data_IF_825138316360
#
_entry.id   IF_825138316360
#
_cell.length_a   1.000
_cell.length_b   1.000
_cell.length_c   1.000
_cell.angle_alpha   90.00
_cell.angle_beta   90.00
_cell.angle_gamma   90.00
#
_symmetry.space_group_name_H-M   'P 1'
#
loop_
_entity.id
_entity.type
_entity.pdbx_description
1 polymer ?
#
# COMPACT_ATOMS: atom_id res chain seq x y z
N UNK A 1 9.90 16.24 -33.82
CA UNK A 1 9.53 16.93 -32.26
C UNK A 1 10.47 17.38 -31.39
N UNK A 2 10.80 18.60 -31.17
CA UNK A 2 11.91 18.97 -30.53
C UNK A 2 11.72 18.77 -28.89
N UNK A 3 12.79 18.21 -27.86
CA UNK A 3 12.38 18.26 -26.67
C UNK A 3 12.42 19.86 -26.10
N UNK A 4 11.22 19.62 -25.45
CA UNK A 4 10.42 21.26 -24.72
C UNK A 4 11.93 21.44 -23.62
N UNK A 5 12.41 22.48 -23.55
CA UNK A 5 13.41 22.93 -22.32
C UNK A 5 12.73 22.57 -21.60
N UNK A 6 13.89 21.73 -20.82
CA UNK A 6 13.76 21.56 -19.20
C UNK A 6 14.43 23.21 -18.57
N UNK A 7 13.42 23.58 -18.01
CA UNK A 7 13.67 25.32 -16.58
C UNK A 7 14.41 24.58 -15.67
N UNK A 8 15.07 24.84 -15.15
CA UNK A 8 15.73 24.32 -13.95
C UNK A 8 15.46 25.88 -13.38
N UNK A 9 14.75 26.37 -11.97
CA UNK A 9 14.02 27.14 -11.58
C UNK A 9 14.40 27.21 -10.03
N UNK A 10 16.17 26.48 -10.14
CA UNK A 10 17.24 26.91 -9.09
C UNK A 10 17.38 25.27 -8.32
N UNK A 11 18.56 25.60 -7.11
CA UNK A 11 19.09 24.63 -6.58
C UNK A 11 18.54 25.01 -4.98
N UNK A 12 18.05 23.76 -4.41
CA UNK A 12 17.52 23.80 -3.04
C UNK A 12 19.05 23.27 -2.37
N UNK A 13 20.04 24.04 -1.60
CA UNK A 13 20.72 23.68 -0.87
C UNK A 13 20.56 23.27 0.38
N UNK A 14 20.21 22.02 0.60
CA UNK A 14 20.00 21.40 2.10
C UNK A 14 21.09 21.16 3.31
N UNK A 15 21.54 21.74 3.87
CA UNK A 15 22.72 22.00 4.99
C UNK A 15 22.12 20.88 5.89
N UNK A 16 23.18 19.79 6.33
CA UNK A 16 22.87 19.40 7.75
C UNK A 16 22.43 20.15 8.57
N UNK A 17 21.62 20.09 9.30
CA UNK A 17 21.19 20.63 10.89
C UNK A 17 22.49 20.70 11.21
N UNK A 18 23.04 22.18 11.71
CA UNK A 18 24.06 22.80 12.35
C UNK A 18 24.15 22.73 14.17
N UNK A 19 22.91 21.49 14.31
CA UNK A 19 22.79 22.20 16.37
C UNK A 19 22.21 20.25 16.13
N UNK A 20 23.47 19.60 16.91
CA UNK A 20 22.98 18.27 17.79
C UNK A 20 22.05 18.11 18.24
N UNK A 21 20.59 17.35 17.90
CA UNK A 21 19.67 17.05 18.35
C UNK A 21 20.07 16.26 19.44
N UNK A 22 19.81 16.38 21.07
CA UNK A 22 20.05 15.09 21.70
C UNK A 22 19.47 13.66 21.48
N UNK A 23 19.85 12.68 21.46
CA UNK A 23 19.18 11.58 21.27
C UNK A 23 17.82 11.50 22.15
N UNK A 24 18.01 11.74 23.35
CA UNK A 24 16.88 12.03 24.23
C UNK A 24 15.58 12.76 23.68
N UNK A 25 15.84 13.63 22.81
CA UNK A 25 14.58 14.61 22.11
C UNK A 25 14.18 13.56 20.80
N UNK A 26 14.35 12.42 20.10
CA UNK A 26 14.20 11.45 19.21
C UNK A 26 13.02 10.66 19.74
N UNK A 27 12.06 10.87 18.83
CA UNK A 27 10.77 10.36 19.19
C UNK A 27 10.58 8.62 19.11
N UNK A 28 11.52 7.65 19.70
CA UNK A 28 12.00 7.08 19.82
C UNK A 28 10.96 5.47 20.60
N UNK A 29 9.97 4.73 20.02
CA UNK A 29 9.28 3.95 20.99
C UNK A 29 10.13 3.34 21.58
N UNK A 30 11.29 2.44 21.04
CA UNK A 30 12.20 1.35 21.22
C UNK A 30 13.44 2.31 21.52
N UNK A 31 13.84 2.20 23.05
CA UNK A 31 16.03 2.79 23.00
C UNK A 31 16.90 1.33 22.53
N UNK A 32 17.54 1.56 21.98
CA UNK A 32 18.52 0.89 21.80
C UNK A 32 20.15 1.25 21.45
N UNK A 33 20.90 0.07 21.39
CA UNK A 33 22.55 1.10 21.28
C UNK A 33 23.02 0.26 20.67
N UNK A 34 23.37 -0.16 19.80
CA UNK A 34 24.41 -1.17 18.89
C UNK A 34 25.04 -0.28 17.88
N UNK A 35 26.47 -0.48 17.85
CA UNK A 35 27.15 -0.24 17.00
C UNK A 35 27.58 -0.93 15.73
N UNK A 36 27.78 -0.64 14.60
CA UNK A 36 28.17 -1.60 13.17
C UNK A 36 29.21 -1.07 12.32
N UNK A 37 30.43 -1.61 12.26
CA UNK A 37 31.32 -1.33 11.47
C UNK A 37 32.56 -0.36 12.61
N UNK A 38 31.89 -0.17 13.67
CA UNK A 38 32.84 1.18 14.93
C UNK A 38 32.49 2.70 13.98
N UNK A 39 31.39 2.42 13.07
CA UNK A 39 31.35 3.78 12.02
C UNK A 39 29.62 4.43 12.28
N UNK A 40 28.58 3.37 12.55
CA UNK A 40 27.60 4.10 12.51
C UNK A 40 27.11 3.08 13.75
N UNK A 41 26.26 3.64 14.46
CA UNK A 41 25.27 3.38 15.93
C UNK A 41 23.81 3.46 15.18
N UNK A 42 22.95 2.24 15.51
CA UNK A 42 21.83 2.44 16.10
C UNK A 42 21.01 2.78 17.15
N UNK A 43 20.63 3.76 17.34
CA UNK A 43 19.90 4.31 18.55
C UNK A 43 18.76 3.34 19.09
N UNK A 44 17.62 3.72 18.14
CA UNK A 44 16.36 2.97 18.66
C UNK A 44 16.00 2.64 17.35
N UNK A 45 14.28 2.47 17.66
CA UNK A 45 13.57 2.50 16.43
C UNK A 45 11.95 2.15 16.90
N UNK A 46 11.10 2.91 16.27
CA UNK A 46 9.64 2.78 16.49
C UNK A 46 8.97 1.89 14.91
N UNK A 47 8.37 1.01 15.57
CA UNK A 47 7.58 -0.05 15.19
C UNK A 47 5.86 0.45 15.45
N UNK A 48 5.47 0.23 13.95
CA UNK A 48 4.21 0.54 13.69
C UNK A 48 3.24 -0.20 14.47
N UNK A 49 3.65 -1.85 14.44
CA UNK A 49 3.04 -3.04 15.42
C UNK A 49 3.93 -3.96 15.18
N UNK A 50 3.47 -4.91 16.63
CA UNK A 50 4.18 -6.07 16.97
C UNK A 50 3.20 -6.99 16.69
N UNK A 51 2.01 -7.01 15.95
CA UNK A 51 1.34 -8.16 15.63
C UNK A 51 0.45 -7.68 14.55
N UNK A 52 1.00 -8.47 13.57
CA UNK A 52 0.47 -8.31 12.25
C UNK A 52 -0.30 -9.63 11.37
N UNK A 53 -1.36 -9.38 10.55
CA UNK A 53 -1.54 -10.60 9.86
C UNK A 53 -0.98 -10.65 8.38
N UNK A 54 -0.95 -11.68 7.87
CA UNK A 54 -0.53 -12.44 6.81
C UNK A 54 -1.57 -11.16 5.74
N UNK A 55 -0.31 -10.09 4.62
CA UNK A 55 -0.63 -8.79 3.54
C UNK A 55 -0.70 -7.49 4.41
N UNK A 56 -0.76 -7.90 6.23
CA UNK A 56 -0.79 -6.59 6.35
C UNK A 56 0.92 -5.67 6.05
N UNK A 57 0.71 -4.45 6.13
CA UNK A 57 2.15 -3.46 5.95
C UNK A 57 2.22 -2.99 6.87
N UNK A 58 3.30 -2.92 7.28
CA UNK A 58 4.29 -1.99 8.60
C UNK A 58 5.10 -1.27 8.17
N UNK A 59 5.20 -0.26 9.17
CA UNK A 59 6.33 0.80 9.25
C UNK A 59 7.07 0.84 10.23
N UNK A 60 8.43 1.09 9.95
CA UNK A 60 9.51 0.95 10.95
C UNK A 60 10.34 2.18 10.71
N UNK A 61 10.54 2.62 11.77
CA UNK A 61 11.95 3.83 12.23
C UNK A 61 12.91 3.71 12.31
N UNK A 62 14.08 3.57 11.88
CA UNK A 62 15.35 3.17 12.40
C UNK A 62 16.11 4.80 12.78
N UNK A 63 16.63 4.50 13.85
CA UNK A 63 17.22 6.00 14.31
C UNK A 63 18.59 5.90 14.27
N UNK A 64 19.70 6.25 13.23
CA UNK A 64 21.20 6.60 13.40
C UNK A 64 21.96 7.54 13.53
N UNK A 65 22.88 7.14 14.09
CA UNK A 65 24.05 7.81 14.74
C UNK A 65 25.27 7.63 13.78
N UNK A 66 26.15 8.68 12.86
CA UNK A 66 27.26 8.69 12.96
C UNK A 66 28.55 8.75 13.41
N UNK A 67 29.54 7.12 13.72
CA UNK A 67 30.58 7.75 14.81
C UNK A 67 31.40 8.30 14.16
N UNK A 68 31.73 7.71 12.81
CA UNK A 68 32.58 8.38 12.28
C UNK A 68 32.44 8.72 10.70
N UNK A 69 33.47 9.23 9.54
CA UNK A 69 33.52 9.02 8.41
C UNK A 69 33.01 7.71 7.90
N UNK A 70 32.13 7.30 7.09
CA UNK A 70 31.42 6.37 6.45
C UNK A 70 32.27 6.71 4.90
N UNK A 71 32.74 5.24 4.36
CA UNK A 71 33.84 5.25 3.13
C UNK A 71 33.08 5.12 1.95
N UNK A 72 32.08 4.08 1.79
CA UNK A 72 31.19 3.96 1.00
C UNK A 72 29.59 4.60 1.89
N UNK A 73 28.46 4.36 0.57
CA UNK A 73 27.30 4.82 0.63
C UNK A 73 26.75 3.32 0.82
N UNK A 74 26.27 2.68 2.47
CA UNK A 74 25.80 1.62 3.23
C UNK A 74 24.31 1.92 2.30
N UNK A 75 23.90 0.78 2.18
CA UNK A 75 22.34 0.49 2.15
C UNK A 75 21.66 -0.37 3.39
N UNK A 76 21.00 0.00 3.99
CA UNK A 76 19.89 -0.64 4.44
C UNK A 76 19.26 -1.73 4.31
N UNK A 77 19.53 -2.68 5.17
CA UNK A 77 18.23 -3.70 5.38
C UNK A 77 17.75 -4.09 6.24
N UNK A 78 16.51 -4.35 6.01
CA UNK A 78 15.41 -5.06 7.16
C UNK A 78 14.64 -6.15 6.77
N UNK A 79 14.73 -7.08 7.46
CA UNK A 79 14.40 -8.66 7.22
C UNK A 79 13.62 -9.29 8.53
N UNK A 80 12.21 -9.78 7.87
CA UNK A 80 11.63 -10.65 8.53
C UNK A 80 12.35 -11.90 8.10
N UNK A 81 12.81 -12.41 9.64
CA UNK A 81 13.77 -14.17 9.87
C UNK A 81 13.15 -15.17 10.19
N UNK A 82 12.52 -16.30 10.23
CA UNK A 82 12.24 -17.49 10.60
C UNK A 82 13.03 -18.01 11.55
N UNK A 83 13.33 -19.08 12.50
CA UNK A 83 13.56 -19.79 13.17
C UNK A 83 14.99 -19.60 12.93
N UNK A 84 15.15 -20.49 11.72
CA UNK A 84 16.28 -20.67 10.97
C UNK A 84 17.01 -20.15 10.61
N UNK A 85 16.78 -18.77 10.62
CA UNK A 85 17.10 -16.96 10.17
C UNK A 85 17.07 -17.35 8.13
N UNK A 86 16.00 -17.88 7.99
CA UNK A 86 15.92 -17.99 6.65
C UNK A 86 15.12 -16.21 6.54
N UNK A 87 15.26 -15.51 5.39
CA UNK A 87 14.46 -14.40 5.33
C UNK A 87 13.11 -13.88 4.60
N UNK A 88 12.14 -14.42 4.92
CA UNK A 88 10.54 -14.72 4.74
C UNK A 88 9.96 -13.40 3.90
N UNK A 89 10.58 -11.87 4.32
CA UNK A 89 10.10 -10.98 3.94
C UNK A 89 11.03 -9.96 4.16
N UNK A 90 11.48 -8.96 3.29
CA UNK A 90 12.52 -7.61 3.90
C UNK A 90 12.36 -6.63 2.62
N UNK A 91 12.85 -5.80 2.60
CA UNK A 91 13.39 -4.40 2.67
C UNK A 91 14.86 -4.20 2.22
N UNK A 92 15.21 -3.54 1.18
CA UNK A 92 16.52 -2.89 1.15
C UNK A 92 16.38 -1.46 0.56
N UNK A 93 16.85 -0.19 0.94
CA UNK A 93 16.54 1.10 0.57
C UNK A 93 18.13 1.99 1.07
N UNK A 94 18.94 2.73 0.41
CA UNK A 94 19.64 3.74 1.11
C UNK A 94 18.90 4.62 1.58
N UNK A 95 19.57 4.79 2.74
CA UNK A 95 19.04 6.04 3.62
C UNK A 95 18.89 7.80 2.93
N UNK A 96 18.10 7.82 3.03
CA UNK A 96 17.50 9.42 2.81
C UNK A 96 19.21 10.73 1.92
N UNK A 97 19.67 10.32 3.04
CA UNK A 97 21.03 11.04 2.52
C UNK A 97 22.58 10.01 2.51
N UNK A 98 22.81 9.98 1.14
CA UNK A 98 24.10 9.24 1.36
C UNK A 98 25.05 8.72 2.27
N UNK A 99 25.48 7.62 3.07
CA UNK A 99 25.75 7.57 4.15
C UNK A 99 27.14 8.32 4.46
N UNK A 100 28.22 8.01 3.22
CA UNK A 100 29.37 9.02 2.82
C UNK A 100 29.36 10.26 3.49
N UNK A 101 28.02 11.00 3.41
CA UNK A 101 27.91 12.66 3.58
C UNK A 101 27.43 12.32 5.23
N UNK A 102 27.70 11.20 5.47
CA UNK A 102 27.81 11.35 7.13
C UNK A 102 29.05 11.96 8.14
N UNK A 103 28.55 13.48 8.76
CA UNK A 103 29.51 13.20 9.60
C UNK A 103 29.51 12.84 10.83
N UNK A 104 30.33 12.64 11.98
CA UNK A 104 30.54 12.49 12.95
C UNK A 104 29.35 12.97 14.01
N UNK A 105 28.33 12.65 14.80
CA UNK A 105 27.61 12.96 15.68
C UNK A 105 26.25 13.49 14.81
N UNK A 106 25.80 13.44 13.63
CA UNK A 106 24.89 13.14 12.57
C UNK A 106 23.83 12.05 12.96
N UNK A 107 22.79 12.70 13.58
CA UNK A 107 20.99 11.84 13.90
C UNK A 107 20.80 11.52 11.97
N UNK A 108 20.61 10.58 12.31
CA UNK A 108 19.73 10.18 11.05
C UNK A 108 18.13 9.10 11.34
N UNK A 109 17.07 9.70 10.70
CA UNK A 109 15.86 8.99 10.53
C UNK A 109 15.66 8.33 9.75
N UNK A 110 15.12 7.25 9.43
CA UNK A 110 15.34 6.29 8.00
C UNK A 110 14.54 5.54 8.45
N UNK A 111 13.11 5.60 7.53
CA UNK A 111 12.16 5.35 7.45
C UNK A 111 11.63 3.67 6.48
N UNK A 112 11.08 2.55 6.81
CA UNK A 112 10.89 1.48 6.41
C UNK A 112 9.59 1.06 6.01
N UNK A 113 9.46 0.47 4.76
CA UNK A 113 8.03 -0.26 4.73
C UNK A 113 8.17 -1.66 4.72
N UNK A 114 7.50 -2.73 4.89
CA UNK A 114 7.72 -4.10 4.87
C UNK A 114 5.98 -4.68 4.72
N UNK A 115 6.02 -5.49 3.42
CA UNK A 115 4.81 -6.11 3.58
C UNK A 115 5.26 -7.78 3.73
N UNK A 116 3.98 -8.00 4.62
CA UNK A 116 3.92 -9.71 5.62
C UNK A 116 3.14 -10.48 4.12
N UNK A 117 4.14 -11.43 3.91
CA UNK A 117 3.76 -12.41 2.49
C UNK A 117 2.22 -12.50 2.82
N UNK A 118 1.16 -12.52 2.02
CA UNK A 118 0.16 -13.44 1.79
C UNK A 118 -0.37 -14.62 1.92
N UNK A 119 0.89 -15.45 1.98
CA UNK A 119 1.01 -17.33 2.40
C UNK A 119 2.00 -17.34 3.26
N UNK A 120 2.45 -16.51 4.65
CA UNK A 120 3.27 -16.63 5.27
C UNK A 120 2.70 -17.29 6.30
N UNK A 121 3.27 -18.29 6.88
CA UNK A 121 3.03 -18.91 7.68
C UNK A 121 2.44 -18.53 9.17
N UNK A 122 1.61 -18.39 10.08
CA UNK A 122 1.67 -17.90 11.13
C UNK A 122 2.10 -18.12 12.21
N UNK A 123 3.06 -17.13 13.07
CA UNK A 123 4.34 -17.93 14.13
C UNK A 123 4.90 -16.40 14.39
N UNK A 124 5.62 -16.84 15.41
CA UNK A 124 6.66 -15.72 15.40
C UNK A 124 8.02 -15.36 14.44
N UNK A 125 7.90 -14.21 13.94
CA UNK A 125 9.44 -13.67 13.62
C UNK A 125 10.52 -12.97 13.89
N UNK A 126 11.70 -13.08 13.65
CA UNK A 126 12.91 -12.09 13.99
C UNK A 126 12.67 -11.18 13.07
N UNK A 127 12.85 -9.57 13.87
CA UNK A 127 12.57 -8.41 12.69
C UNK A 127 14.26 -8.02 12.73
N UNK A 128 14.96 -8.03 12.10
CA UNK A 128 16.63 -8.00 12.13
C UNK A 128 16.76 -6.39 10.67
N UNK A 129 17.95 -5.67 11.42
CA UNK A 129 18.32 -4.78 10.62
C UNK A 129 19.59 -4.62 10.39
N UNK A 130 20.41 -4.35 9.47
CA UNK A 130 21.60 -3.49 9.26
C UNK A 130 22.11 -3.01 8.10
N UNK A 131 23.33 -2.71 7.88
CA UNK A 131 23.87 -2.12 6.59
C UNK A 131 25.13 -2.96 6.00
N UNK A 132 24.73 -2.61 4.48
CA UNK A 132 25.67 -3.60 3.80
C UNK A 132 26.44 -2.20 2.63
N UNK A 133 27.75 -2.30 2.12
CA UNK A 133 28.05 -2.22 0.84
C UNK A 133 27.66 -2.95 -0.59
N UNK A 134 26.76 -1.69 -1.21
CA UNK A 134 26.57 -2.59 -2.30
C UNK A 134 27.33 -3.02 -3.56
N UNK A 135 28.48 -2.18 -3.50
CA UNK A 135 29.84 -2.50 -4.19
C UNK A 135 30.31 -3.91 -4.27
N UNK A 136 30.31 -4.32 -3.09
CA UNK A 136 31.09 -5.59 -2.43
C UNK A 136 29.88 -6.71 -2.09
N UNK A 137 29.16 -6.38 -1.64
CA UNK A 137 27.36 -6.87 -0.38
C UNK A 137 28.08 -7.17 0.79
N UNK A 138 29.60 -6.66 1.01
CA UNK A 138 30.11 -6.63 2.54
C UNK A 138 29.22 -5.90 3.67
N UNK A 139 28.98 -6.75 4.64
CA UNK A 139 27.70 -6.01 5.58
C UNK A 139 28.92 -5.58 6.75
N UNK A 140 28.15 -4.80 7.24
CA UNK A 140 28.70 -3.84 8.93
C UNK A 140 28.26 -4.78 9.63
N UNK A 141 29.93 -5.14 10.50
CA UNK A 141 29.71 -6.16 11.75
C UNK A 141 29.49 -5.58 12.61
N UNK A 142 28.67 -6.30 13.88
CA UNK A 142 28.30 -5.53 15.37
C UNK A 142 29.38 -5.75 15.95
N UNK A 143 29.65 -4.70 17.09
CA UNK A 143 30.51 -5.47 17.87
C UNK A 143 30.31 -6.44 18.80
N UNK A 144 29.42 -7.99 18.81
CA UNK A 144 29.39 -8.64 19.10
C UNK A 144 29.95 -9.56 17.68
N UNK A 145 29.89 -9.52 16.81
CA UNK A 145 30.38 -10.09 15.87
C UNK A 145 29.74 -10.52 14.33
N UNK A 146 28.57 -10.11 14.70
CA UNK A 146 26.67 -10.42 14.05
C UNK A 146 27.21 -9.27 12.69
N UNK A 147 26.82 -10.18 11.83
CA UNK A 147 26.35 -9.09 10.77
C UNK A 147 24.74 -8.37 10.88
N UNK A 148 24.20 -8.95 11.21
CA UNK A 148 22.76 -8.28 11.95
C UNK A 148 22.68 -7.79 13.20
N UNK A 149 21.21 -7.02 13.90
CA UNK A 149 21.29 -6.40 14.87
C UNK A 149 19.34 -7.15 15.09
N UNK A 150 19.05 -7.79 16.03
CA UNK A 150 18.30 -8.23 16.18
C UNK A 150 17.24 -7.18 16.89
N UNK A 151 16.24 -6.81 16.30
CA UNK A 151 15.72 -5.32 17.06
C UNK A 151 14.56 -5.65 18.16
N UNK A 152 13.92 -6.40 16.76
CA UNK A 152 11.88 -7.17 17.76
C UNK A 152 11.64 -8.49 17.11
N UNK A 153 10.83 -9.16 17.88
CA UNK A 153 9.89 -10.02 17.36
C UNK A 153 8.52 -9.95 16.75
N UNK A 154 8.10 -10.21 16.06
CA UNK A 154 6.67 -9.96 15.24
C UNK A 154 5.81 -11.22 15.02
N UNK A 155 4.59 -10.88 15.90
CA UNK A 155 3.89 -12.01 15.81
C UNK A 155 2.96 -11.85 14.32
N UNK A 156 3.20 -12.84 13.71
CA UNK A 156 2.31 -12.77 12.29
C UNK A 156 0.70 -13.93 12.90
N UNK A 157 -0.26 -13.53 12.47
CA UNK A 157 -1.37 -14.23 13.27
C UNK A 157 -2.09 -14.58 10.98
N UNK A 158 -3.08 -15.42 11.00
CA UNK A 158 -3.53 -16.07 9.86
C UNK A 158 -4.65 -14.89 9.65
N UNK A 159 -5.37 -14.60 8.29
CA UNK A 159 -5.99 -13.82 7.53
C UNK A 159 -6.94 -14.96 7.16
N UNK A 160 -8.29 -14.71 7.71
CA UNK A 160 -9.29 -15.54 7.03
C UNK A 160 -9.58 -15.11 5.45
N UNK A 161 -10.08 -16.40 4.65
CA UNK A 161 -9.75 -16.46 3.35
C UNK A 161 -11.01 -17.01 2.63
N UNK A 162 -11.91 -16.45 2.49
CA UNK A 162 -13.24 -17.11 1.58
C UNK A 162 -13.06 -18.45 0.11
N UNK A 163 -13.45 -19.30 -0.40
CA UNK A 163 -13.24 -20.07 -0.97
C UNK A 163 -14.70 -20.15 -1.81
N UNK A 164 -15.69 -19.95 -0.90
CA UNK A 164 -16.80 -19.89 -1.72
C UNK A 164 -17.50 -18.73 -2.67
N UNK A 165 -17.68 -19.42 -3.93
CA UNK A 165 -18.00 -18.96 -5.08
C UNK A 165 -19.12 -17.95 -4.61
N UNK A 166 -19.20 -16.54 -4.90
CA UNK A 166 -20.43 -16.08 -4.54
C UNK A 166 -21.42 -15.68 -5.79
N UNK A 167 -22.59 -15.30 -5.46
CA UNK A 167 -23.79 -15.20 -6.53
C UNK A 167 -24.21 -13.71 -6.93
N UNK A 168 -23.25 -12.98 -7.37
CA UNK A 168 -23.55 -11.47 -7.86
C UNK A 168 -24.92 -11.97 -8.84
N UNK A 169 -25.46 -10.15 -8.73
CA UNK A 169 -26.72 -9.90 -9.18
C UNK A 169 -26.25 -9.93 -10.92
N UNK A 170 -25.07 -9.45 -10.87
CA UNK A 170 -25.04 -8.92 -11.96
C UNK A 170 -23.55 -9.50 -11.94
N UNK A 171 -23.27 -10.44 -13.54
CA UNK A 171 -21.63 -10.55 -13.92
C UNK A 171 -21.16 -10.02 -14.68
N UNK A 172 -19.86 -9.79 -14.48
CA UNK A 172 -18.69 -8.70 -15.17
C UNK A 172 -17.48 -9.88 -15.23
N UNK A 173 -17.28 -9.53 -16.58
CA UNK A 173 -16.15 -10.61 -16.76
C UNK A 173 -15.26 -9.45 -17.53
N UNK A 174 -14.16 -9.37 -16.08
CA UNK A 174 -12.88 -8.61 -16.66
C UNK A 174 -11.59 -8.71 -15.57
N UNK A 175 -10.73 -8.71 -16.24
CA UNK A 175 -9.15 -9.36 -15.50
C UNK A 175 -8.71 -8.09 -15.32
N UNK A 176 -7.48 -8.13 -14.45
CA UNK A 176 -6.93 -6.82 -14.18
C UNK A 176 -5.46 -7.23 -13.83
N UNK A 177 -4.75 -7.17 -14.78
CA UNK A 177 -3.55 -8.00 -15.07
C UNK A 177 -3.40 -8.89 -14.74
N UNK A 178 -2.47 -9.40 -14.27
CA UNK A 178 -1.92 -11.16 -13.50
C UNK A 178 -2.52 -10.41 -12.13
N UNK A 179 -3.42 -10.23 -11.12
CA UNK A 179 -3.57 -10.18 -10.33
C UNK A 179 -5.17 -11.03 -9.76
N UNK A 180 -5.97 -9.79 -10.80
CA UNK A 180 -7.63 -11.04 -10.29
C UNK A 180 -8.80 -10.43 -11.40
N UNK A 181 -9.67 -11.09 -11.29
CA UNK A 181 -10.70 -11.13 -12.17
C UNK A 181 -11.95 -11.01 -11.37
N UNK A 182 -12.98 -9.95 -12.04
CA UNK A 182 -14.34 -9.14 -11.44
C UNK A 182 -14.89 -10.22 -11.89
N UNK A 183 -15.65 -10.71 -11.08
CA UNK A 183 -16.94 -12.12 -11.47
C UNK A 183 -18.42 -11.52 -11.29
N UNK A 184 -18.77 -10.48 -10.94
CA UNK A 184 -19.78 -9.61 -10.85
C UNK A 184 -20.00 -8.35 -9.56
N UNK A 185 -21.02 -8.19 -9.46
CA UNK A 185 -21.38 -6.99 -8.81
C UNK A 185 -22.82 -7.05 -8.19
N UNK A 186 -23.30 -6.70 -6.81
CA UNK A 186 -24.77 -5.92 -6.68
C UNK A 186 -24.42 -4.47 -6.75
N UNK A 187 -25.79 -3.89 -6.79
CA UNK A 187 -25.60 -2.24 -7.09
C UNK A 187 -27.43 -2.48 -6.44
N UNK A 188 -27.64 -0.94 -5.65
CA UNK A 188 -28.39 -0.27 -5.03
C UNK A 188 -28.55 1.12 -4.92
N UNK A 189 -29.29 1.68 -4.55
CA UNK A 189 -29.68 3.02 -4.14
C UNK A 189 -30.03 3.45 -3.33
N UNK A 190 -29.53 4.29 -2.00
CA UNK A 190 -30.22 4.75 -0.73
C UNK A 190 -30.30 5.71 -0.72
N UNK A 191 -31.29 5.72 -0.63
CA UNK A 191 -32.39 7.21 0.56
C UNK A 191 -31.57 8.16 1.48
N UNK A 192 -31.79 9.31 1.46
CA UNK A 192 -31.80 9.89 2.41
C UNK A 192 -32.22 9.47 3.97
N UNK A 193 -33.07 8.83 3.83
CA UNK A 193 -34.37 8.26 4.50
C UNK A 193 -33.88 6.42 5.20
N UNK A 194 -32.95 6.58 4.06
CA UNK A 194 -32.41 4.84 4.19
C UNK A 194 -32.88 3.61 3.66
N UNK A 195 -34.01 4.03 2.63
CA UNK A 195 -34.94 3.71 1.94
C UNK A 195 -33.96 2.91 0.64
N UNK A 196 -33.67 1.65 0.45
CA UNK A 196 -33.44 1.09 -0.61
C UNK A 196 -33.98 0.68 -1.52
N UNK A 197 -33.48 0.95 -2.85
CA UNK A 197 -33.81 0.90 -4.15
C UNK A 197 -32.92 -0.01 -5.39
N UNK A 198 -33.55 -0.98 -5.43
CA UNK A 198 -33.01 -2.36 -6.57
C UNK A 198 -33.17 -1.46 -8.02
N UNK A 199 -32.28 -2.18 -8.73
CA UNK A 199 -32.29 -1.95 -10.38
C UNK A 199 -33.91 -2.70 -10.50
N UNK A 200 -33.84 -2.08 -11.81
CA UNK A 200 -35.61 -3.06 -12.25
C UNK A 200 -35.35 -2.48 -14.08
N UNK A 201 -35.08 -3.39 -14.38
CA UNK A 201 -34.89 -3.36 -16.27
C UNK A 201 -33.81 -2.98 -16.62
N UNK A 202 -32.83 -3.52 -16.05
CA UNK A 202 -31.95 -2.61 -16.46
C UNK A 202 -31.21 -1.34 -16.06
N UNK A 203 -32.39 -0.41 -15.13
CA UNK A 203 -31.94 1.13 -14.75
C UNK A 203 -32.05 0.54 -13.42
N UNK A 204 -31.20 1.34 -12.99
CA UNK A 204 -30.98 2.42 -11.23
C UNK A 204 -31.36 3.55 -11.34
N UNK A 205 -32.49 4.27 -10.34
CA UNK A 205 -32.88 5.62 -11.01
C UNK A 205 -31.81 5.77 -9.11
N UNK A 206 -31.69 6.79 -8.99
CA UNK A 206 -31.04 7.47 -8.41
C UNK A 206 -31.12 9.51 -8.33
N UNK A 207 -30.80 10.43 -7.29
CA UNK A 207 -31.04 11.44 -7.10
C UNK A 207 -30.38 11.81 -6.78
N UNK A 208 -29.74 13.39 -6.98
CA UNK A 208 -28.78 14.34 -6.03
C UNK A 208 -29.36 13.82 -4.10
N UNK A 209 -27.75 13.54 -3.38
CA UNK A 209 -27.89 13.56 -2.38
C UNK A 209 -27.91 11.88 -1.83
N UNK A 210 -28.08 11.15 -3.04
CA UNK A 210 -28.04 9.52 -2.39
C UNK A 210 -26.89 8.90 -2.69
N UNK A 211 -26.90 7.65 -1.71
CA UNK A 211 -26.02 6.97 -1.86
C UNK A 211 -25.86 5.69 -2.88
N UNK A 212 -24.80 5.67 -3.67
CA UNK A 212 -24.83 4.30 -4.95
C UNK A 212 -24.17 3.24 -3.98
N UNK A 213 -24.68 2.16 -3.46
CA UNK A 213 -23.95 0.65 -2.62
C UNK A 213 -23.48 0.15 -4.21
N UNK A 214 -22.32 -0.09 -4.02
CA UNK A 214 -22.10 -0.57 -5.04
C UNK A 214 -21.17 -2.23 -4.86
N UNK A 215 -21.52 -3.54 -4.47
CA UNK A 215 -20.44 -4.58 -4.12
C UNK A 215 -20.20 -5.02 -5.14
N UNK A 216 -18.38 -5.46 -5.21
CA UNK A 216 -17.59 -5.77 -6.21
C UNK A 216 -17.35 -7.31 -5.31
N UNK A 217 -17.31 -8.45 -6.22
CA UNK A 217 -17.00 -9.79 -6.17
C UNK A 217 -15.90 -9.90 -7.07
N UNK A 218 -14.68 -9.90 -6.31
CA UNK A 218 -13.56 -9.67 -6.70
C UNK A 218 -12.55 -11.54 -7.03
N UNK A 219 -11.74 -12.24 -7.96
CA UNK A 219 -11.24 -13.43 -7.58
C UNK A 219 -10.04 -13.01 -7.94
N UNK A 220 -9.40 -12.98 -6.61
CA UNK A 220 -7.52 -13.41 -7.07
C UNK A 220 -7.34 -14.87 -7.84
N UNK A 221 -6.33 -13.86 -9.21
CA UNK A 221 -5.86 -15.05 -9.84
C UNK A 221 -4.26 -15.29 -9.68
N UNK A 222 -3.50 -14.18 -8.88
CA UNK A 222 -2.00 -13.97 -8.22
C UNK A 222 -1.84 -13.73 -7.14
N UNK A 223 -0.81 -13.00 -6.62
CA UNK A 223 0.26 -12.28 -6.40
C UNK A 223 0.04 -10.82 -6.40
N UNK A 224 0.59 -10.24 -4.72
CA UNK A 224 1.52 -8.93 -5.32
C UNK A 224 2.02 -8.45 -4.04
N UNK A 225 3.16 -7.71 -4.38
CA UNK A 225 3.59 -7.09 -3.21
C UNK A 225 3.11 -5.58 -2.99
N UNK A 226 1.70 -4.92 -3.89
CA UNK A 226 1.39 -3.58 -3.82
C UNK A 226 0.17 -3.48 -3.53
N UNK A 227 0.02 -2.67 -2.60
CA UNK A 227 -1.46 -2.27 -2.21
C UNK A 227 -2.21 -1.33 -3.15
N UNK A 228 -3.02 -2.04 -3.75
CA UNK A 228 -3.91 -1.29 -5.02
C UNK A 228 -5.40 -0.71 -3.71
N UNK A 229 -5.61 0.21 -3.99
CA UNK A 229 -7.27 1.02 -4.25
C UNK A 229 -8.17 0.53 -5.17
N UNK A 230 -9.52 0.31 -4.70
CA UNK A 230 -10.70 0.00 -5.71
C UNK A 230 -10.72 1.52 -5.96
N UNK A 231 -10.77 2.17 -7.26
CA UNK A 231 -11.63 3.06 -7.40
C UNK A 231 -13.06 3.18 -8.25
N UNK A 232 -13.74 3.25 -7.87
CA UNK A 232 -15.61 3.03 -7.86
C UNK A 232 -16.22 4.79 -8.80
N UNK A 233 -16.18 4.93 -9.76
CA UNK A 233 -16.38 5.84 -10.04
C UNK A 233 -17.99 6.17 -10.71
N UNK A 234 -18.80 7.13 -10.27
CA UNK A 234 -19.83 7.48 -11.30
C UNK A 234 -19.19 8.28 -12.16
N UNK A 235 -19.90 8.20 -13.88
CA UNK A 235 -18.90 8.77 -14.29
C UNK A 235 -20.06 9.25 -15.59
N UNK A 236 -20.47 9.99 -16.66
CA UNK A 236 -21.26 10.83 -17.52
C UNK A 236 -21.35 10.37 -18.27
N UNK A 237 -22.22 10.53 -19.49
CA UNK A 237 -21.83 9.70 -21.15
C UNK A 237 -20.82 10.07 -21.44
N UNK A 238 -19.85 10.78 -21.47
CA UNK A 238 -18.91 11.26 -21.95
C UNK A 238 -17.48 10.12 -21.45
N UNK A 239 -18.05 9.96 -20.45
CA UNK A 239 -16.90 9.23 -19.77
C UNK A 239 -15.91 10.32 -18.34
N UNK A 240 -16.64 11.43 -18.05
CA UNK A 240 -16.21 12.41 -17.43
C UNK A 240 -16.59 11.43 -15.63
N UNK A 241 -15.62 11.70 -14.96
CA UNK A 241 -15.69 11.51 -13.61
C UNK A 241 -16.70 12.39 -12.62
N UNK A 242 -17.97 11.71 -12.24
CA UNK A 242 -19.05 13.35 -11.58
C UNK A 242 -18.65 12.56 -10.07
N UNK A 243 -18.75 11.65 -9.45
CA UNK A 243 -18.85 11.29 -8.01
C UNK A 243 -17.52 10.24 -8.12
N UNK A 244 -17.04 9.98 -6.75
CA UNK A 244 -16.10 8.90 -6.53
C UNK A 244 -16.16 7.60 -4.93
N UNK A 245 -16.06 6.45 -4.86
CA UNK A 245 -16.15 6.16 -3.93
C UNK A 245 -14.83 4.65 -3.61
N UNK A 246 -13.57 5.60 -4.02
CA UNK A 246 -12.49 4.76 -3.77
C UNK A 246 -11.96 4.19 -2.40
N UNK A 247 -11.56 3.45 -2.03
CA UNK A 247 -11.23 2.46 -1.13
C UNK A 247 -10.12 1.66 -1.36
N UNK A 248 -9.78 1.52 -0.19
CA UNK A 248 -8.70 0.07 -0.15
C UNK A 248 -9.70 -1.42 0.30
N UNK A 249 -9.57 -2.12 -0.46
CA UNK A 249 -10.53 -3.48 -0.64
C UNK A 249 -10.90 -3.90 0.87
N UNK A 250 -12.16 -4.37 1.08
CA UNK A 250 -13.08 -4.21 2.08
C UNK A 250 -12.69 -3.38 2.76
N UNK A 251 -12.85 -2.06 2.70
CA UNK A 251 -12.39 -1.06 4.00
C UNK A 251 -11.22 -1.24 4.17
N UNK A 252 -10.27 -2.30 3.75
CA UNK A 252 -8.76 -2.21 4.15
C UNK A 252 -8.73 -3.55 4.90
N UNK A 253 -9.66 -4.54 5.39
CA UNK A 253 -9.57 -5.95 5.91
C UNK A 253 -8.43 -6.91 5.01
N UNK A 254 -8.64 -6.35 3.41
CA UNK A 254 -8.55 -7.35 2.51
C UNK A 254 -7.53 -6.61 1.68
N UNK A 255 -6.39 -6.01 2.07
CA UNK A 255 -5.69 -5.36 1.03
C UNK A 255 -5.03 -6.27 0.19
N UNK A 256 -4.76 -6.21 -1.18
CA UNK A 256 -4.20 -6.71 -2.30
C UNK A 256 -3.39 -7.22 -1.89
N UNK A 257 -2.09 -6.94 -0.95
CA UNK A 257 -1.16 -7.88 -0.79
C UNK A 257 -1.62 -8.89 0.07
N UNK A 258 -2.76 -8.78 0.68
CA UNK A 258 -3.29 -10.33 0.95
C UNK A 258 -3.72 -11.24 0.24
N UNK A 259 -4.35 -11.18 -0.69
CA UNK A 259 -4.70 -11.86 -1.63
C UNK A 259 -4.20 -13.10 -2.45
N UNK A 260 -4.64 -14.20 -2.28
CA UNK A 260 -4.28 -15.71 -2.74
C UNK A 260 -5.13 -16.02 -3.72
N UNK A 261 -4.56 -16.92 -4.72
CA UNK A 261 -5.24 -17.62 -5.39
C UNK A 261 -6.15 -18.20 -5.19
N UNK A 262 -7.36 -18.01 -5.98
CA UNK A 262 -8.42 -18.83 -5.73
C UNK A 262 -9.64 -18.75 -4.78
N UNK A 263 -8.95 -17.37 -3.78
CA UNK A 263 -10.48 -16.89 -2.97
C UNK A 263 -11.41 -15.67 -3.64
N UNK A 264 -12.13 -15.78 -2.77
CA UNK A 264 -12.92 -14.54 -3.52
C UNK A 264 -12.90 -13.50 -2.26
N UNK A 265 -13.43 -11.93 -2.51
CA UNK A 265 -13.29 -11.28 -2.00
C UNK A 265 -14.70 -9.99 -2.11
N UNK A 266 -15.55 -9.98 -1.06
CA UNK A 266 -16.18 -9.52 -1.17
C UNK A 266 -15.86 -8.00 -0.46
N UNK A 267 -15.91 -7.02 -2.05
CA UNK A 267 -16.02 -5.41 -1.61
C UNK A 267 -16.41 -4.24 -1.60
N UNK A 268 -16.70 -3.77 -0.56
CA UNK A 268 -18.10 -2.27 -0.71
C UNK A 268 -17.74 -1.15 -0.71
N UNK A 269 -18.32 -0.53 -1.93
CA UNK A 269 -17.97 1.05 -2.19
C UNK A 269 -19.38 1.53 -1.85
N UNK A 270 -19.38 2.82 -1.44
CA UNK A 270 -20.52 3.82 -1.56
C UNK A 270 -20.18 4.83 -2.06
N UNK A 271 -20.52 5.46 -2.99
CA UNK A 271 -20.42 6.22 -3.65
C UNK A 271 -21.68 7.76 -3.86
N UNK A 272 -21.74 8.72 -3.36
CA UNK A 272 -22.54 9.89 -2.82
C UNK A 272 -22.92 10.39 -4.45
N UNK A 273 -23.96 10.65 -4.59
CA UNK A 273 -24.77 11.62 -5.73
C UNK A 273 -24.27 13.08 -5.49
N UNK A 274 -23.69 13.89 -5.87
CA UNK A 274 -23.75 15.14 -5.85
C UNK A 274 -24.82 15.58 -6.19
N UNK A 275 -25.35 16.73 -5.49
CA UNK A 275 -26.46 17.78 -5.68
C UNK A 275 -26.25 18.23 -7.18
N UNK A 276 -27.40 18.84 -8.14
CA UNK A 276 -26.73 19.28 -8.89
C UNK A 276 -26.43 19.04 -10.36
N UNK A 277 -25.91 17.39 -10.56
CA UNK A 277 -25.97 16.68 -11.59
C UNK A 277 -27.16 16.33 -13.18
N UNK A 278 -26.61 17.50 -13.77
CA UNK A 278 -27.44 17.28 -15.23
C UNK A 278 -28.17 15.72 -15.07
N UNK A 279 -29.79 15.86 -14.74
CA UNK A 279 -30.62 14.93 -15.70
C UNK A 279 -30.15 13.90 -16.31
N UNK A 280 -29.99 12.85 -16.81
CA UNK A 280 -29.56 11.43 -17.62
C UNK A 280 -28.90 10.17 -17.17
N UNK A 281 -28.25 9.57 -17.92
CA UNK A 281 -27.85 8.31 -17.80
C UNK A 281 -26.26 8.76 -17.47
N UNK A 282 -25.93 8.01 -16.39
CA UNK A 282 -24.62 7.58 -15.49
C UNK A 282 -24.15 5.94 -15.49
N UNK A 283 -22.75 5.63 -15.38
CA UNK A 283 -22.22 4.37 -15.45
C UNK A 283 -21.63 4.56 -14.48
N UNK A 284 -21.20 3.02 -13.83
CA UNK A 284 -20.18 2.78 -13.11
C UNK A 284 -18.74 2.48 -13.65
N UNK A 285 -17.94 3.06 -13.25
CA UNK A 285 -16.39 2.58 -13.55
C UNK A 285 -15.63 2.43 -12.15
N UNK A 286 -14.66 1.02 -12.35
CA UNK A 286 -13.97 0.38 -11.62
C UNK A 286 -12.95 -0.14 -12.36
N UNK A 287 -11.66 0.05 -11.09
CA UNK A 287 -10.64 -0.67 -11.62
C UNK A 287 -9.53 -0.63 -9.84
N UNK A 288 -8.55 -0.71 -10.24
CA UNK A 288 -7.20 -1.03 -8.88
C UNK A 288 -6.37 0.40 -10.04
N UNK A 289 -6.09 1.10 -8.98
CA UNK A 289 -4.83 1.65 -8.87
C UNK A 289 -4.14 1.70 -7.58
N UNK A 290 -2.59 2.14 -7.62
CA UNK A 290 -1.68 2.56 -6.37
C UNK A 290 -1.69 4.16 -5.79
N UNK A 291 -2.88 4.03 -4.98
CA UNK A 291 -2.24 5.71 -3.98
C UNK A 291 -1.31 6.00 -3.73
N UNK A 292 -0.89 7.56 -3.68
CA UNK A 292 -2.05 8.17 -3.82
C UNK A 292 -2.84 8.46 -5.00
N UNK A 293 -2.06 8.62 -6.37
CA UNK A 293 -2.45 9.13 -7.42
C UNK A 293 -1.32 8.51 -8.15
N UNK A 294 -0.86 6.74 -8.43
CA UNK A 294 -0.02 5.98 -8.81
C UNK A 294 -0.42 5.05 -10.15
N UNK A 295 0.42 4.34 -10.87
CA UNK A 295 -0.77 4.36 -12.43
C UNK A 295 -1.86 2.92 -11.57
N UNK A 296 -2.98 2.78 -12.66
CA UNK A 296 -3.77 1.79 -13.08
C UNK A 296 -3.34 0.56 -13.21
N UNK A 297 -3.88 -0.39 -12.30
CA UNK A 297 -3.66 -1.47 -13.08
C UNK A 297 -4.79 -1.80 -14.27
N UNK A 298 -3.74 -2.26 -15.68
CA UNK A 298 -4.23 -2.65 -16.92
C UNK A 298 -4.92 -3.86 -16.82
N UNK A 299 -6.23 -3.71 -17.92
CA UNK A 299 -6.74 -5.23 -18.07
C UNK A 299 -6.39 -5.58 -19.06
N UNK A 300 -6.87 -6.35 -18.96
CA UNK A 300 -6.55 -7.61 -20.39
C UNK A 300 -7.47 -7.67 -21.61
N UNK A 301 -6.68 -6.98 -22.22
CA UNK A 301 -7.92 -6.68 -23.55
C UNK A 301 -7.15 -5.18 -23.68
N UNK A 302 -6.73 -4.14 -22.48
CA UNK A 302 -6.43 -3.12 -22.96
C UNK A 302 -7.32 -1.98 -22.31
N UNK A 303 -6.80 -1.12 -21.70
CA UNK A 303 -7.53 0.13 -21.08
C UNK A 303 -7.28 -0.07 -19.44
N UNK A 304 -7.15 0.51 -18.38
CA UNK A 304 -7.18 0.35 -16.86
C UNK A 304 -8.52 0.56 -16.17
N UNK A 305 -9.65 0.39 -16.48
CA UNK A 305 -10.82 1.10 -16.31
C UNK A 305 -12.04 0.12 -16.55
N UNK A 306 -12.70 -0.42 -16.18
CA UNK A 306 -13.83 -1.17 -16.61
C UNK A 306 -15.12 -0.65 -16.43
N UNK A 307 -16.05 -0.33 -17.23
CA UNK A 307 -17.25 0.01 -17.09
C UNK A 307 -18.49 -1.14 -16.86
N UNK A 308 -18.83 -0.98 -16.06
CA UNK A 308 -20.15 -2.16 -15.29
C UNK A 308 -20.95 -2.74 -16.63
N UNK A 309 -21.19 -3.95 -16.92
CA UNK A 309 -22.53 -3.90 -17.71
C UNK A 309 -23.28 -4.63 -17.20
N UNK A 310 -24.77 -4.50 -17.62
CA UNK A 310 -25.97 -4.91 -17.73
C UNK A 310 -26.97 -3.86 -16.65
N UNK A 311 -26.29 -2.87 -15.80
CA UNK A 311 -27.21 -1.44 -15.63
C UNK A 311 -26.51 -0.34 -16.01
N UNK A 312 -27.66 0.16 -15.87
CA UNK A 312 -27.72 2.39 -16.77
C UNK A 312 -27.95 3.12 -15.17
N UNK A 313 -27.51 4.60 -14.31
CA UNK A 313 -27.71 4.76 -13.53
C UNK A 313 -28.76 6.15 -14.36
N UNK A 314 -29.93 6.23 -14.06
CA UNK A 314 -30.60 7.10 -14.37
C UNK A 314 -31.10 8.29 -13.37
N UNK A 315 -30.39 9.70 -13.25
CA UNK A 315 -30.47 10.52 -12.47
C UNK A 315 -31.60 11.28 -12.80
N UNK A 316 -32.89 11.57 -11.92
CA UNK A 316 -33.96 11.83 -11.97
C UNK A 316 -33.78 13.47 -11.43
N UNK A 317 -34.61 14.24 -11.73
CA UNK A 317 -34.98 15.72 -10.93
C UNK A 317 -35.44 15.26 -9.66
#
# INVERSE_FOLDING_TARGET
PEPEPEFSIGYVIVNPPSVEVPAAKLDMAESFKEELGGVVRLLGYSLSSRSLSTGDTFSLDLFWQAMGNLSADYVVFVQLQDDTRQMVAGTESPPLYPTSSWSKGLLVRDLHTLVVPANLKPGVYNLVVGMYNPADGSRLITSRGDNQVLIAKVKVNPRPHNFEEPSPAFKAEATFGSLAELEGYNLEAVKPDGIRVAPTGGLLKIRGGWEVHLTLYWHPIGTTDKSYYVFAHLVDERGQDVAFGDSPPAGGQNPTTSWIPGEYITDHHIIVVPEGLPPGFYYLQVGLYLPPYGPRLPLVGGGDAFILPGIKLLLED
#
